data_IF_290414287532
#
_entry.id   IF_290414287532
#
_cell.length_a   1.000
_cell.length_b   1.000
_cell.length_c   1.000
_cell.angle_alpha   90.00
_cell.angle_beta   90.00
_cell.angle_gamma   90.00
#
_symmetry.space_group_name_H-M   'P 1'
#
loop_
_entity.id
_entity.type
_entity.pdbx_description
1 polymer ?
#
# COMPACT_ATOMS: atom_id res chain seq x y z
N UNK A 1 -13.70 -0.21 -8.54
CA UNK A 1 -13.11 -0.22 -7.96
C UNK A 1 -11.71 -0.16 -7.59
N UNK A 2 -10.66 -0.74 -8.50
CA UNK A 2 -9.45 -1.25 -8.74
C UNK A 2 -9.09 0.11 -9.06
N UNK A 3 -9.10 1.14 -9.76
CA UNK A 3 -8.86 2.33 -9.41
C UNK A 3 -7.87 3.34 -8.31
N UNK A 4 -9.17 3.19 -7.34
CA UNK A 4 -8.54 3.66 -6.10
C UNK A 4 -7.55 3.22 -5.87
N UNK A 5 -7.23 2.03 -5.00
CA UNK A 5 -6.16 1.50 -4.86
C UNK A 5 -4.83 1.62 -5.47
N UNK A 6 -4.61 1.10 -6.79
CA UNK A 6 -3.72 1.64 -7.67
C UNK A 6 -3.66 3.30 -7.88
N UNK A 7 -4.41 4.42 -7.58
CA UNK A 7 -3.96 5.26 -7.23
C UNK A 7 -3.45 5.77 -5.92
N UNK A 8 -4.04 5.13 -4.96
CA UNK A 8 -3.19 4.86 -3.52
C UNK A 8 -1.71 4.47 -3.36
N UNK A 9 -1.45 3.49 -4.21
CA UNK A 9 -0.41 2.97 -4.36
C UNK A 9 0.85 3.85 -5.35
N UNK A 10 0.46 4.37 -6.20
CA UNK A 10 0.98 5.56 -7.32
C UNK A 10 1.73 6.58 -6.32
N UNK A 11 0.25 6.92 -5.85
CA UNK A 11 1.13 7.89 -5.13
C UNK A 11 1.61 7.73 -3.86
N UNK A 12 1.94 6.92 -3.10
CA UNK A 12 2.40 6.52 -2.08
C UNK A 12 3.62 5.87 -1.85
N UNK A 13 3.64 5.38 -2.78
CA UNK A 13 5.33 4.34 -2.94
C UNK A 13 5.49 4.65 -4.56
N UNK A 14 7.37 4.94 -4.34
CA UNK A 14 7.40 4.90 -5.95
C UNK A 14 7.79 3.16 -6.63
N UNK A 15 7.94 3.20 -7.69
CA UNK A 15 8.20 1.92 -8.28
C UNK A 15 9.85 1.65 -7.89
N UNK A 16 10.24 0.46 -7.61
CA UNK A 16 11.15 0.02 -6.93
C UNK A 16 12.25 0.03 -5.57
N UNK A 17 11.42 0.91 -5.78
CA UNK A 17 11.84 1.45 -3.98
C UNK A 17 11.43 0.35 -3.21
N UNK A 18 12.18 -0.02 -2.22
CA UNK A 18 11.87 -0.83 -0.80
C UNK A 18 10.80 -0.32 0.39
N UNK A 19 10.11 -0.28 0.80
CA UNK A 19 9.21 0.18 1.78
C UNK A 19 9.19 -0.73 3.03
N UNK A 20 9.81 -0.74 4.09
CA UNK A 20 9.63 -1.50 5.62
C UNK A 20 8.04 -1.37 5.54
N UNK A 21 7.69 -3.06 6.44
CA UNK A 21 5.87 -2.52 7.16
C UNK A 21 5.65 -1.62 7.91
N UNK A 22 6.32 -1.20 8.51
CA UNK A 22 6.32 -0.17 9.38
C UNK A 22 5.79 1.12 8.61
N UNK A 23 6.99 1.19 7.65
CA UNK A 23 7.09 2.70 6.89
C UNK A 23 5.53 2.98 6.08
N UNK A 24 5.25 1.43 5.40
CA UNK A 24 4.15 0.84 4.39
C UNK A 24 2.97 1.59 5.53
N UNK A 25 2.81 0.66 6.59
CA UNK A 25 1.40 1.02 7.64
C UNK A 25 1.38 2.58 8.27
N UNK A 26 2.61 3.01 8.40
CA UNK A 26 2.65 4.81 7.94
C UNK A 26 2.20 5.53 7.15
N UNK A 27 2.40 5.16 6.06
CA UNK A 27 2.12 6.13 4.79
C UNK A 27 0.42 5.81 4.65
N UNK A 28 -0.10 4.50 4.78
CA UNK A 28 -0.79 4.04 4.37
C UNK A 28 -2.16 4.98 5.34
N UNK A 29 -1.74 4.54 6.62
CA UNK A 29 -2.55 5.77 7.77
C UNK A 29 -3.16 7.20 7.25
N UNK A 30 -2.56 7.70 6.95
CA UNK A 30 -2.80 9.13 6.67
C UNK A 30 -4.05 8.64 5.25
N UNK A 31 -4.00 7.99 4.37
CA UNK A 31 -5.33 7.48 3.66
C UNK A 31 -6.52 6.96 4.29
N UNK A 32 -6.36 6.34 5.39
CA UNK A 32 -7.19 5.49 6.20
C UNK A 32 -7.90 6.74 7.59
N UNK A 33 -6.96 7.52 7.74
CA UNK A 33 -7.15 9.10 8.81
C UNK A 33 -9.13 9.24 8.35
N UNK A 34 -9.62 9.53 6.91
CA UNK A 34 -10.51 10.08 6.49
C UNK A 34 -11.52 9.14 6.12
N UNK A 35 -11.66 7.34 6.07
CA UNK A 35 -11.79 6.08 5.00
C UNK A 35 -12.24 5.42 6.85
N UNK A 36 -13.76 4.60 6.18
CA UNK A 36 -13.88 3.57 7.12
C UNK A 36 -12.88 2.20 7.12
N UNK A 37 -12.14 2.52 6.25
CA UNK A 37 -11.11 0.93 5.98
C UNK A 37 -9.66 1.24 6.54
N UNK A 38 -9.75 0.30 7.73
CA UNK A 38 -8.15 0.50 8.24
C UNK A 38 -7.19 0.37 7.29
N UNK A 39 -5.70 0.69 7.53
CA UNK A 39 -4.34 0.84 6.65
C UNK A 39 -4.36 -0.59 7.13
N UNK A 40 -4.47 -1.70 7.92
CA UNK A 40 -4.16 -3.00 7.72
C UNK A 40 -4.71 -3.71 6.35
N UNK A 41 -6.22 -3.38 6.60
CA UNK A 41 -7.00 -3.57 5.58
C UNK A 41 -6.83 -3.54 4.39
N UNK A 42 -6.04 -1.83 4.19
CA UNK A 42 -6.23 -1.33 2.81
C UNK A 42 -4.50 -2.00 1.94
N UNK A 43 -3.60 -2.31 3.37
CA UNK A 43 -2.45 -2.97 2.58
C UNK A 43 -2.31 -4.42 2.16
N UNK A 44 -3.21 -4.82 2.62
CA UNK A 44 -3.97 -6.40 2.13
C UNK A 44 -4.75 -6.21 1.00
N UNK A 45 -5.54 -5.17 0.84
CA UNK A 45 -6.19 -5.45 -0.55
C UNK A 45 -5.03 -4.68 -1.86
N UNK A 46 -4.26 -3.92 -1.29
CA UNK A 46 -2.96 -3.89 -2.21
C UNK A 46 -2.10 -4.43 -3.00
N UNK A 47 -1.54 -5.72 -1.86
CA UNK A 47 -1.03 -7.09 -2.04
C UNK A 47 -1.85 -8.07 -3.02
N UNK A 48 -3.28 -8.12 -2.09
CA UNK A 48 -3.78 -9.22 -2.98
C UNK A 48 -4.19 -8.54 -4.19
N UNK A 49 -4.63 -7.25 -4.36
CA UNK A 49 -4.28 -6.88 -6.24
C UNK A 49 -2.87 -6.70 -7.10
N UNK A 50 -1.92 -7.22 -6.05
CA UNK A 50 -0.86 -7.10 -6.86
C UNK A 50 -0.29 -5.84 -7.01
N UNK A 51 -0.86 -4.41 -6.34
CA UNK A 51 -0.20 -3.57 -6.87
C UNK A 51 1.00 -3.29 -6.07
N UNK A 52 1.21 -4.13 -4.78
CA UNK A 52 2.45 -3.79 -3.82
C UNK A 52 2.75 -5.62 -3.91
N UNK A 53 4.40 -5.63 -4.03
CA UNK A 53 4.82 -6.97 -3.84
C UNK A 53 5.23 -6.78 -2.16
N UNK A 54 4.97 -8.29 -1.35
CA UNK A 54 5.84 -8.29 -0.33
C UNK A 54 7.05 -9.13 -0.60
N UNK A 55 7.89 -8.90 0.08
CA UNK A 55 9.34 -10.27 0.22
C UNK A 55 9.59 -9.67 1.82
N UNK A 56 9.89 -10.56 2.31
CA UNK A 56 10.36 -10.63 3.64
C UNK A 56 10.62 -9.60 4.94
N UNK A 57 9.01 -8.95 4.64
CA UNK A 57 8.59 -7.64 5.51
C UNK A 57 8.59 -6.65 5.00
N UNK A 58 9.16 -6.51 3.63
CA UNK A 58 9.57 -5.66 2.53
C UNK A 58 8.72 -5.41 1.73
N UNK A 59 7.98 -4.56 1.46
CA UNK A 59 7.07 -4.25 0.32
C UNK A 59 7.43 -3.16 -0.70
N UNK A 60 7.19 -3.01 -2.52
CA UNK A 60 7.69 -3.14 -3.14
C UNK A 60 6.37 -2.74 -4.31
N UNK A 61 6.37 -1.55 -4.65
CA UNK A 61 5.51 -1.24 -5.78
C UNK A 61 5.37 -1.95 -7.16
N UNK A 62 4.48 -2.84 -7.30
CA UNK A 62 4.51 -3.39 -8.58
C UNK A 62 4.68 -2.33 -9.87
N UNK A 63 5.22 -2.09 -10.72
CA UNK A 63 5.66 -1.62 -11.60
C UNK A 63 4.52 -1.59 -13.06
#
# INVERSE_FOLDING_TARGET
>A
KKLVLRYIAEQTFEPGVEYPERTVDEKLRGWCEDGDIDHVTLRRHLVDLEHLRRSAGIYRRVA
#
